data_IF_978077878490
#
_entry.id   IF_978077878490
#
_cell.length_a   1.000
_cell.length_b   1.000
_cell.length_c   1.000
_cell.angle_alpha   90.00
_cell.angle_beta   90.00
_cell.angle_gamma   90.00
#
_symmetry.space_group_name_H-M   'P 1'
#
loop_
_entity.id
_entity.type
_entity.pdbx_description
1 polymer ?
#
# COMPACT_ATOMS: atom_id res chain seq x y z
N UNK A 1 26.58 15.38 37.19
CA UNK A 1 25.55 15.28 36.49
C UNK A 1 25.93 16.26 34.57
N UNK A 2 27.53 16.81 34.70
CA UNK A 2 27.73 16.86 32.81
C UNK A 2 28.03 15.69 32.40
N UNK A 3 28.68 14.14 33.12
CA UNK A 3 28.90 13.02 32.15
C UNK A 3 27.83 12.30 31.62
N UNK A 4 26.56 13.15 31.67
CA UNK A 4 24.98 12.21 31.46
C UNK A 4 24.62 12.41 30.16
N UNK A 5 24.88 14.05 30.36
CA UNK A 5 24.44 15.13 29.35
C UNK A 5 24.79 14.71 27.91
N UNK A 6 25.81 14.63 27.80
CA UNK A 6 26.89 14.56 26.38
C UNK A 6 26.27 13.47 25.60
N UNK A 7 26.54 12.03 26.21
CA UNK A 7 25.79 10.88 25.30
C UNK A 7 24.12 10.62 25.35
N UNK A 8 23.74 11.66 25.78
CA UNK A 8 22.15 11.65 25.50
C UNK A 8 22.01 12.66 24.32
N UNK A 9 22.70 13.72 24.72
CA UNK A 9 22.77 14.62 23.53
C UNK A 9 22.88 14.20 22.10
N UNK A 10 24.06 13.01 21.93
CA UNK A 10 24.75 12.38 20.63
C UNK A 10 23.65 11.62 20.03
N UNK A 11 22.80 11.06 21.13
CA UNK A 11 21.87 9.57 20.48
C UNK A 11 20.77 10.54 20.16
N UNK A 12 20.39 11.88 20.74
CA UNK A 12 18.93 12.47 20.48
C UNK A 12 19.75 12.46 18.88
N UNK A 13 20.89 13.60 18.38
CA UNK A 13 21.12 13.99 17.15
C UNK A 13 21.34 12.33 16.25
N UNK A 14 21.71 11.81 16.69
CA UNK A 14 21.82 10.31 15.43
C UNK A 14 20.96 10.20 15.51
N UNK A 15 19.24 9.97 16.50
CA UNK A 15 17.95 9.65 16.00
C UNK A 15 17.12 10.58 15.03
N UNK A 16 17.67 11.81 15.49
CA UNK A 16 17.34 13.26 14.48
C UNK A 16 17.77 12.34 13.40
N UNK A 17 19.24 12.84 12.93
CA UNK A 17 19.52 12.21 11.74
C UNK A 17 19.35 11.22 10.74
N UNK A 18 19.23 9.75 11.69
CA UNK A 18 18.16 9.15 11.11
C UNK A 18 16.95 9.40 10.85
N UNK A 19 15.95 10.10 11.09
CA UNK A 19 14.89 10.63 11.00
C UNK A 19 14.68 11.59 9.76
N UNK A 20 15.74 12.73 9.80
CA UNK A 20 15.71 13.24 8.51
C UNK A 20 16.18 12.59 7.36
N UNK A 21 17.49 11.86 7.60
CA UNK A 21 17.88 11.33 6.66
C UNK A 21 17.26 10.04 5.91
N UNK A 22 16.29 9.32 6.65
CA UNK A 22 15.90 8.19 6.59
C UNK A 22 14.75 7.56 4.86
N UNK A 23 14.47 8.69 4.70
CA UNK A 23 13.86 9.21 3.03
C UNK A 23 15.37 8.79 2.15
N UNK A 24 16.12 9.69 2.02
CA UNK A 24 17.32 9.26 1.05
C UNK A 24 17.97 7.99 1.46
N UNK A 25 18.21 7.62 2.56
CA UNK A 25 18.97 6.34 2.75
C UNK A 25 18.09 5.14 1.79
N UNK A 26 16.87 5.15 2.07
CA UNK A 26 15.62 4.05 1.54
C UNK A 26 16.13 4.25 0.33
N UNK A 27 15.81 5.59 -0.91
CA UNK A 27 16.23 6.15 -2.01
C UNK A 27 16.86 5.35 -2.63
N UNK A 28 18.33 5.03 -1.75
CA UNK A 28 19.51 4.59 -2.11
C UNK A 28 19.82 2.88 -2.19
N UNK A 29 18.66 2.47 -1.44
CA UNK A 29 18.72 1.08 -0.95
C UNK A 29 17.19 0.25 -2.32
N UNK A 30 17.02 0.93 -2.75
CA UNK A 30 15.75 0.38 -3.67
C UNK A 30 15.47 0.63 -5.58
N UNK A 31 16.94 1.03 -5.94
CA UNK A 31 16.65 1.10 -7.87
C UNK A 31 16.79 -0.11 -8.06
N UNK A 32 15.21 -0.55 -8.30
CA UNK A 32 15.05 -1.76 -8.70
C UNK A 32 14.63 -1.55 -10.29
N UNK A 33 15.70 -1.68 -11.67
CA UNK A 33 14.91 -1.56 -12.53
C UNK A 33 14.09 -2.09 -13.05
N UNK A 34 13.17 -1.95 -13.76
CA UNK A 34 11.83 -2.71 -14.12
C UNK A 34 12.12 -3.44 -15.79
N UNK A 35 11.70 -4.31 -15.83
CA UNK A 35 11.72 -5.26 -17.13
C UNK A 35 11.17 -4.42 -18.21
N UNK A 36 11.56 -4.72 -19.47
CA UNK A 36 10.83 -3.95 -20.38
C UNK A 36 9.12 -4.35 -21.06
N UNK A 37 9.23 -5.83 -20.23
CA UNK A 37 8.21 -6.30 -20.16
C UNK A 37 6.53 -5.55 -19.24
N UNK A 38 7.21 -5.19 -18.27
CA UNK A 38 6.92 -4.48 -16.60
C UNK A 38 6.64 -3.37 -17.54
N UNK A 39 7.40 -2.24 -17.88
CA UNK A 39 7.54 -1.24 -18.55
C UNK A 39 6.17 -0.70 -19.36
N UNK A 40 5.94 -2.16 -20.72
CA UNK A 40 4.90 -2.07 -21.55
C UNK A 40 3.43 -2.12 -21.23
N UNK A 41 3.56 -3.18 -20.16
CA UNK A 41 2.54 -3.66 -19.76
C UNK A 41 1.77 -2.66 -18.39
N UNK A 42 2.58 -1.41 -17.45
CA UNK A 42 2.51 -0.66 -16.50
C UNK A 42 1.85 0.73 -18.05
N UNK A 43 2.65 1.03 -19.09
CA UNK A 43 2.15 1.53 -19.88
C UNK A 43 0.62 1.30 -20.49
N UNK A 44 0.19 0.17 -21.37
CA UNK A 44 -0.97 -0.50 -21.47
C UNK A 44 -1.82 0.04 -20.71
N UNK A 45 -1.75 -0.97 -19.60
CA UNK A 45 -2.83 -0.74 -18.66
C UNK A 45 -2.89 0.87 -18.20
N UNK A 46 -2.18 2.00 -18.14
CA UNK A 46 -2.55 3.17 -18.37
C UNK A 46 -3.02 4.22 -18.87
N UNK A 47 -2.76 3.15 -20.31
CA UNK A 47 -3.59 4.05 -21.23
C UNK A 47 -5.01 3.87 -21.41
N UNK A 48 -5.52 2.86 -20.72
CA UNK A 48 -6.67 1.63 -20.83
C UNK A 48 -7.31 2.65 -19.95
N UNK A 49 -6.69 3.18 -18.56
CA UNK A 49 -7.24 3.61 -17.83
C UNK A 49 -7.89 5.34 -18.24
N UNK A 50 -7.13 5.88 -18.90
CA UNK A 50 -7.13 6.93 -19.68
C UNK A 50 -7.87 7.15 -20.84
N UNK A 51 -8.17 6.26 -21.42
CA UNK A 51 -9.32 5.80 -22.55
C UNK A 51 -10.37 5.83 -21.85
N UNK A 52 -10.60 5.01 -20.63
CA UNK A 52 -11.95 5.11 -19.62
C UNK A 52 -11.93 5.90 -19.18
N UNK A 53 -11.69 7.36 -19.23
CA UNK A 53 -11.84 8.67 -18.47
C UNK A 53 -10.85 8.70 -17.44
N UNK A 54 -10.42 7.25 -16.46
CA UNK A 54 -9.68 7.59 -15.62
C UNK A 54 -8.36 8.55 -15.58
N UNK A 55 -7.90 8.29 -14.29
CA UNK A 55 -6.70 8.68 -14.08
C UNK A 55 -5.74 7.59 -14.57
N UNK A 56 -4.51 8.17 -15.26
CA UNK A 56 -3.71 7.14 -16.14
C UNK A 56 -2.72 6.51 -14.85
N UNK A 57 -3.48 5.61 -14.39
CA UNK A 57 -2.75 4.92 -12.89
C UNK A 57 -2.97 3.30 -13.58
N UNK A 58 -1.62 2.83 -13.05
CA UNK A 58 -1.51 0.96 -13.40
C UNK A 58 -0.45 0.51 -12.53
N UNK A 59 -1.40 -0.82 -11.91
CA UNK A 59 -0.22 -1.34 -10.93
C UNK A 59 -0.03 -2.60 -11.53
N UNK A 60 1.29 -3.65 -11.29
CA UNK A 60 1.66 -5.64 -11.53
C UNK A 60 1.81 -5.68 -10.27
N UNK A 61 1.19 -6.91 -9.79
CA UNK A 61 1.67 -8.07 -8.59
C UNK A 61 1.88 -8.71 -9.13
N UNK A 62 3.39 -9.17 -8.92
CA UNK A 62 4.50 -9.72 -9.06
C UNK A 62 4.75 -10.84 -7.86
N UNK A 63 4.78 -12.06 -8.39
CA UNK A 63 5.66 -13.23 -7.81
C UNK A 63 6.91 -13.79 -8.56
N UNK A 64 7.91 -13.40 -7.55
CA UNK A 64 9.40 -13.83 -8.03
C UNK A 64 9.68 -12.98 -9.60
N UNK A 65 8.99 -11.98 -9.49
CA UNK A 65 9.26 -11.09 -10.78
C UNK A 65 8.03 -11.64 -12.19
N UNK A 66 7.47 -12.55 -11.38
CA UNK A 66 6.33 -13.18 -12.42
C UNK A 66 5.12 -12.04 -12.24
N UNK A 67 4.82 -11.87 -13.26
CA UNK A 67 3.16 -10.56 -13.33
C UNK A 67 2.51 -11.67 -13.12
N UNK A 68 1.71 -11.86 -11.71
CA UNK A 68 0.55 -12.48 -11.40
C UNK A 68 -0.98 -11.71 -11.58
N UNK A 69 -0.64 -10.32 -11.01
CA UNK A 69 -1.99 -9.90 -11.22
C UNK A 69 -1.53 -8.34 -12.24
N UNK A 70 -2.77 -7.84 -12.73
CA UNK A 70 -2.44 -6.56 -13.48
C UNK A 70 -4.07 -5.63 -13.02
N UNK A 71 -3.68 -4.42 -12.85
CA UNK A 71 -4.92 -3.57 -12.51
C UNK A 71 -4.56 -1.97 -13.36
N UNK A 72 -5.26 -1.30 -13.76
CA UNK A 72 -5.37 -0.10 -13.65
C UNK A 72 -6.83 0.78 -13.14
N UNK A 73 -6.76 2.08 -12.80
CA UNK A 73 -7.74 2.99 -12.42
C UNK A 73 -9.30 2.57 -13.02
N UNK A 74 -10.39 2.43 -11.78
CA UNK A 74 -11.09 2.48 -12.66
C UNK A 74 -12.87 2.43 -12.04
N UNK A 75 -12.07 3.91 -11.48
CA UNK A 75 -13.03 4.55 -9.98
C UNK A 75 -14.51 5.47 -10.85
N UNK A 76 -13.51 6.14 -11.98
CA UNK A 76 -14.90 6.57 -12.86
C UNK A 76 -15.63 5.75 -13.79
N UNK A 77 -15.16 4.91 -14.59
CA UNK A 77 -15.92 3.62 -15.28
C UNK A 77 -16.28 2.75 -15.10
N UNK A 78 -16.05 2.35 -13.64
CA UNK A 78 -17.18 1.41 -12.48
C UNK A 78 -18.09 1.99 -11.30
N UNK A 79 -17.74 3.59 -11.81
CA UNK A 79 -18.33 4.35 -10.61
C UNK A 79 -17.83 3.68 -9.08
N UNK A 80 -16.96 3.19 -8.79
CA UNK A 80 -15.98 1.98 -7.49
C UNK A 80 -15.21 3.39 -7.27
N UNK A 81 -15.31 3.62 -6.02
CA UNK A 81 -14.23 4.15 -5.36
C UNK A 81 -12.90 3.48 -4.52
N UNK A 82 -13.19 2.57 -4.72
CA UNK A 82 -11.88 1.41 -4.29
C UNK A 82 -11.65 0.62 -5.64
N UNK A 83 -11.72 1.43 -7.14
CA UNK A 83 -11.59 0.86 -8.42
C UNK A 83 -10.05 1.49 -8.33
N UNK A 84 -9.22 1.01 -7.34
CA UNK A 84 -8.04 2.31 -7.79
C UNK A 84 -7.10 1.09 -8.17
N UNK A 85 -5.96 1.16 -9.19
CA UNK A 85 -4.46 0.25 -9.67
C UNK A 85 -4.26 -0.99 -8.87
N UNK A 86 -3.88 -0.77 -7.73
CA UNK A 86 -3.32 -1.89 -7.03
C UNK A 86 -4.71 -2.66 -6.26
N UNK A 87 -5.69 -1.96 -5.79
CA UNK A 87 -6.55 -3.12 -5.22
C UNK A 87 -7.40 -3.92 -6.90
N UNK A 88 -7.47 -3.42 -7.57
CA UNK A 88 -7.51 -4.31 -8.87
C UNK A 88 -5.93 -5.03 -9.79
N UNK A 89 -5.33 -4.63 -9.48
CA UNK A 89 -4.13 -5.65 -9.71
C UNK A 89 -4.06 -7.21 -8.48
N UNK A 90 -4.93 -6.51 -7.45
CA UNK A 90 -4.70 -7.69 -6.24
C UNK A 90 -5.70 -8.71 -6.35
N UNK A 91 -6.76 -7.83 -6.81
CA UNK A 91 -8.38 -8.31 -6.83
C UNK A 91 -8.12 -9.67 -8.51
N UNK A 92 -7.22 -9.28 -9.18
CA UNK A 92 -6.98 -10.15 -10.44
C UNK A 92 -6.49 -10.91 -10.49
N UNK A 93 -5.01 -10.87 -9.37
CA UNK A 93 -4.36 -12.19 -9.14
C UNK A 93 -4.87 -12.95 -8.20
N UNK A 94 -5.94 -12.45 -7.48
CA UNK A 94 -6.79 -13.49 -6.73
C UNK A 94 -7.42 -14.19 -7.56
N UNK A 95 -8.43 -13.76 -8.63
CA UNK A 95 -9.35 -14.19 -9.38
C UNK A 95 -8.53 -15.38 -9.71
N UNK A 96 -7.18 -14.98 -10.50
CA UNK A 96 -6.66 -16.33 -11.18
C UNK A 96 -6.09 -17.11 -10.55
N UNK A 97 -5.70 -17.07 -9.42
CA UNK A 97 -5.14 -18.09 -8.57
C UNK A 97 -6.23 -18.81 -7.43
N UNK A 98 -7.18 -18.00 -7.28
CA UNK A 98 -8.32 -18.54 -5.83
C UNK A 98 -7.46 -17.76 -4.46
N UNK A 99 -8.06 -17.34 -3.83
CA UNK A 99 -7.96 -16.61 -2.44
C UNK A 99 -6.98 -17.78 -1.75
N UNK A 100 -7.58 -18.71 -1.23
CA UNK A 100 -6.83 -19.92 -0.39
C UNK A 100 -5.10 -19.78 -0.91
N UNK A 101 -5.01 -19.96 -2.51
CA UNK A 101 -3.85 -20.30 -2.90
C UNK A 101 -3.13 -19.20 -3.06
N UNK A 102 -3.86 -18.12 -3.56
CA UNK A 102 -3.30 -16.75 -3.43
C UNK A 102 -2.52 -16.36 -1.88
N UNK A 103 -3.48 -16.76 -0.34
CA UNK A 103 -2.87 -16.54 0.63
C UNK A 103 -1.80 -17.21 1.49
N UNK A 104 -1.78 -18.60 0.19
CA UNK A 104 0.09 -19.33 1.08
C UNK A 104 0.80 -19.13 0.05
N UNK A 105 0.86 -18.25 -1.04
CA UNK A 105 2.19 -17.66 -1.77
C UNK A 105 3.24 -17.07 -0.41
N UNK A 106 4.41 -17.37 -1.04
CA UNK A 106 5.22 -17.15 0.02
C UNK A 106 5.57 -15.01 -0.01
N UNK A 107 5.29 -14.17 1.00
CA UNK A 107 4.98 -13.12 0.68
C UNK A 107 6.34 -12.13 0.88
N UNK A 108 7.70 -12.86 1.07
CA UNK A 108 9.06 -12.49 0.27
C UNK A 108 8.87 -12.12 -0.93
N UNK A 109 8.37 -13.16 -1.73
CA UNK A 109 8.22 -12.92 -3.08
C UNK A 109 7.68 -12.40 -3.84
N UNK A 110 6.58 -12.12 -2.85
CA UNK A 110 5.14 -10.59 -3.67
C UNK A 110 5.85 -9.43 -3.46
N UNK A 111 5.83 -8.59 -4.81
CA UNK A 111 6.14 -7.21 -4.92
C UNK A 111 4.75 -6.58 -5.99
N UNK A 112 4.37 -5.36 -5.28
CA UNK A 112 3.67 -4.65 -6.21
C UNK A 112 4.49 -3.31 -6.57
N UNK A 113 4.50 -3.38 -8.01
CA UNK A 113 5.08 -1.63 -8.68
C UNK A 113 3.72 -1.05 -8.72
N UNK A 114 3.55 0.05 -8.85
CA UNK A 114 2.42 1.14 -8.98
C UNK A 114 3.17 2.41 -9.43
N UNK A 115 2.52 2.79 -10.72
CA UNK A 115 3.42 4.38 -11.66
C UNK A 115 2.90 5.20 -10.52
N UNK A 116 1.96 5.40 -9.47
CA UNK A 116 1.83 6.16 -8.33
C UNK A 116 1.79 5.53 -7.21
N UNK A 117 2.80 6.34 -6.05
CA UNK A 117 2.81 6.09 -4.44
C UNK A 117 1.35 5.25 -4.37
N UNK A 118 0.68 4.22 -3.60
CA UNK A 118 -0.61 3.98 -3.18
C UNK A 118 -1.19 4.84 -2.05
N UNK A 119 -2.14 5.16 -2.21
CA UNK A 119 -3.02 6.02 -0.98
C UNK A 119 -3.13 4.69 0.20
N UNK A 120 -3.48 5.60 1.38
CA UNK A 120 -3.43 5.05 2.57
C UNK A 120 -5.11 3.83 2.39
N UNK A 121 -6.00 3.91 1.10
CA UNK A 121 -6.15 2.45 1.58
C UNK A 121 -6.05 1.68 0.98
N UNK A 122 -5.03 2.12 -0.32
CA UNK A 122 -4.41 0.69 -0.93
C UNK A 122 -3.10 0.32 -0.16
N UNK A 123 -2.70 1.13 0.71
CA UNK A 123 -1.10 0.82 1.71
C UNK A 123 -2.00 -0.41 2.86
N UNK A 124 -3.52 -0.08 2.94
CA UNK A 124 -4.47 -0.95 4.48
C UNK A 124 -4.99 -2.32 3.36
N UNK A 125 -5.28 -2.21 2.49
CA UNK A 125 -5.08 -3.25 1.39
C UNK A 125 -3.90 -4.12 1.54
N UNK A 126 -2.76 -3.83 0.82
CA UNK A 126 -1.49 -4.37 0.84
C UNK A 126 -0.97 -4.77 2.34
N UNK A 127 -1.18 -4.01 3.02
CA UNK A 127 -0.41 -4.60 4.62
C UNK A 127 -1.58 -5.75 5.59
N UNK A 128 -2.93 -5.60 4.60
CA UNK A 128 -3.95 -6.96 5.28
C UNK A 128 -3.21 -8.14 4.48
N UNK A 129 -3.06 -8.16 3.16
CA UNK A 129 -2.42 -9.51 2.88
C UNK A 129 -1.11 -9.23 2.86
N UNK A 130 -0.39 -8.99 3.82
CA UNK A 130 0.92 -8.95 4.14
C UNK A 130 1.68 -8.62 2.93
N UNK A 131 1.32 -7.92 2.07
CA UNK A 131 2.37 -7.31 0.82
C UNK A 131 3.44 -6.08 1.35
N UNK A 132 4.38 -6.30 1.45
CA UNK A 132 5.42 -5.42 2.48
C UNK A 132 6.40 -4.86 1.59
N UNK A 133 6.45 -5.56 0.02
CA UNK A 133 7.25 -5.22 -0.97
C UNK A 133 6.67 -4.21 -1.95
N UNK A 134 6.69 -2.79 -2.29
CA UNK A 134 5.87 -2.19 -2.42
C UNK A 134 7.12 -0.83 -3.52
N UNK A 135 6.83 -1.08 -4.58
CA UNK A 135 7.03 0.08 -5.47
C UNK A 135 6.72 0.61 -6.28
N UNK A 136 6.91 2.11 -6.72
CA UNK A 136 6.25 3.28 -7.40
C UNK A 136 7.21 4.13 -8.15
N UNK A 137 6.42 4.54 -9.35
CA UNK A 137 7.45 5.66 -9.77
C UNK A 137 7.31 6.83 -9.59
N UNK A 138 6.03 7.23 -9.74
CA UNK A 138 6.02 8.78 -9.11
C UNK A 138 5.40 9.08 -7.59
N UNK A 139 6.28 9.72 -6.92
CA UNK A 139 5.68 9.66 -5.15
C UNK A 139 4.59 11.08 -4.96
N UNK A 140 3.44 11.00 -4.39
CA UNK A 140 2.45 11.81 -3.97
C UNK A 140 3.01 13.32 -3.61
N UNK A 141 2.94 14.08 -3.55
CA UNK A 141 3.09 15.62 -3.20
C UNK A 141 3.00 15.73 -1.45
N UNK A 142 4.31 16.62 -1.05
CA UNK A 142 4.22 16.66 0.38
C UNK A 142 3.13 16.92 0.60
N UNK A 143 1.65 18.12 0.18
CA UNK A 143 1.14 18.46 0.82
C UNK A 143 -0.26 16.86 0.96
N UNK A 144 -0.30 16.45 0.03
CA UNK A 144 -0.96 15.08 -0.06
C UNK A 144 -0.88 13.79 0.83
N UNK A 145 0.70 13.51 1.30
CA UNK A 145 1.07 13.32 2.31
C UNK A 145 0.51 13.73 4.20
N UNK A 146 0.98 14.96 3.97
CA UNK A 146 0.92 15.71 5.20
C UNK A 146 -1.16 15.61 5.55
N UNK A 147 -1.93 15.89 4.42
CA UNK A 147 -3.50 15.91 4.66
C UNK A 147 -3.53 14.27 4.63
N UNK A 148 -3.30 13.17 4.16
CA UNK A 148 -3.28 12.10 4.86
C UNK A 148 -3.16 11.37 6.08
N UNK A 149 -1.79 12.22 6.66
CA UNK A 149 -1.59 11.80 8.21
C UNK A 149 -2.11 12.78 9.20
N UNK A 150 -2.78 13.70 9.27
CA UNK A 150 -3.92 14.26 9.55
C UNK A 150 -5.09 13.90 9.56
N UNK A 151 -5.51 13.24 8.45
CA UNK A 151 -6.92 12.23 8.59
C UNK A 151 -6.63 11.31 9.51
N UNK A 152 -6.05 10.30 8.96
CA UNK A 152 -5.18 9.41 10.25
C UNK A 152 -5.49 9.47 11.50
N UNK A 153 -4.88 10.85 12.10
CA UNK A 153 -4.70 11.13 13.23
C UNK A 153 -6.18 11.32 13.74
N UNK A 154 -6.90 12.27 12.77
CA UNK A 154 -8.30 12.52 13.12
C UNK A 154 -9.31 11.51 13.55
N UNK A 155 -9.09 10.04 12.44
CA UNK A 155 -9.52 9.28 12.50
C UNK A 155 -9.41 8.18 13.90
N UNK A 156 -7.84 8.47 14.05
CA UNK A 156 -7.37 7.13 15.40
C UNK A 156 -8.02 8.19 16.77
N UNK A 157 -8.53 9.77 16.81
CA UNK A 157 -9.05 10.25 17.74
C UNK A 157 -10.24 10.10 18.11
N UNK A 158 -11.54 10.01 16.84
CA UNK A 158 -13.10 9.84 16.99
C UNK A 158 -13.61 8.87 17.06
N UNK A 159 -12.70 7.80 16.41
CA UNK A 159 -12.96 6.18 16.20
C UNK A 159 -13.43 5.78 17.66
N UNK A 160 -14.84 5.30 18.16
CA UNK A 160 -15.60 4.81 19.45
C UNK A 160 -15.70 3.07 19.13
N UNK A 161 -15.28 2.25 19.90
CA UNK A 161 -16.04 1.31 20.47
C UNK A 161 -17.86 1.16 20.41
N UNK A 162 -18.32 0.95 19.97
CA UNK A 162 -20.03 0.80 20.54
C UNK A 162 -20.25 -0.54 21.37
N UNK A 163 -20.34 -0.75 22.68
CA UNK A 163 -20.94 -1.54 23.94
C UNK A 163 -22.34 -2.15 23.20
N UNK A 164 -22.42 -3.30 23.34
CA UNK A 164 -23.83 -4.05 22.78
C UNK A 164 -23.46 -5.49 23.07
N UNK A 165 -23.24 -6.00 23.79
CA UNK A 165 -23.32 -7.53 24.84
C UNK A 165 -23.83 -8.63 24.00
N UNK A 166 -25.12 -8.32 24.01
CA UNK A 166 -26.58 -9.05 23.22
C UNK A 166 -26.38 -9.29 21.77
N UNK A 167 -26.03 -8.44 21.21
CA UNK A 167 -25.26 -8.26 19.65
C UNK A 167 -24.50 -9.19 19.36
N UNK A 168 -23.37 -8.56 19.95
CA UNK A 168 -22.12 -9.22 20.26
C UNK A 168 -22.30 -11.08 20.45
N UNK A 169 -22.90 -11.30 21.31
CA UNK A 169 -22.94 -12.65 21.79
C UNK A 169 -23.61 -13.37 20.89
N UNK A 170 -24.96 -12.78 19.96
CA UNK A 170 -25.39 -13.24 18.95
C UNK A 170 -24.54 -13.59 17.63
N UNK A 171 -23.67 -12.46 17.38
CA UNK A 171 -22.43 -12.77 16.43
C UNK A 171 -21.42 -13.61 16.69
N UNK A 172 -20.78 -13.93 17.29
CA UNK A 172 -20.14 -14.79 17.80
C UNK A 172 -20.47 -16.26 17.91
N UNK A 173 -22.28 -16.23 17.89
CA UNK A 173 -22.45 -17.76 17.72
C UNK A 173 -22.39 -18.06 16.31
N UNK A 174 -22.22 -17.15 15.09
CA UNK A 174 -22.40 -17.18 13.97
C UNK A 174 -20.91 -17.64 13.47
N UNK A 175 -20.02 -16.90 13.98
CA UNK A 175 -18.60 -16.65 13.77
C UNK A 175 -17.32 -16.68 14.46
N UNK A 176 -16.82 -17.89 14.80
CA UNK A 176 -16.17 -17.94 16.30
C UNK A 176 -14.79 -16.60 16.30
N UNK A 177 -14.79 -15.96 14.93
CA UNK A 177 -13.45 -14.92 15.25
C UNK A 177 -14.59 -13.89 15.45
N UNK A 178 -15.66 -13.61 16.02
CA UNK A 178 -16.13 -12.69 16.29
C UNK A 178 -16.42 -12.45 18.02
#
# INVERSE_FOLDING_TARGET
>A
MKKILIPFLIITLLLLFIFLFKSEIYKISTKTELTDEQKNELYNLAVLAKTNGDLPISSLLLNNNEIIGEGYNTVVRDSDICGHAEINALKNAISKTGLIAFTKLERSRIKIISTLEPCEMCKGVLLQYNIRNVQFLKEKSLSVNLSSSYNELRYQLNKKQISSPDLLNSLSKLHPDY
#
